data_IF_131273636212
#
_entry.id   IF_131273636212
#
_cell.length_a   1.000
_cell.length_b   1.000
_cell.length_c   1.000
_cell.angle_alpha   90.00
_cell.angle_beta   90.00
_cell.angle_gamma   90.00
#
_symmetry.space_group_name_H-M   'P 1'
#
loop_
_entity.id
_entity.type
_entity.pdbx_description
1 polymer ?
#
# COMPACT_ATOMS: atom_id res chain seq x y z
N UNK A 1 -37.70 3.27 34.05
CA UNK A 1 -36.43 1.97 33.45
C UNK A 1 -35.23 2.72 33.58
N UNK A 2 -34.84 2.74 34.77
CA UNK A 2 -33.54 3.72 34.75
C UNK A 2 -32.48 1.99 34.90
N UNK A 3 -31.34 2.20 34.23
CA UNK A 3 -30.37 1.72 35.07
C UNK A 3 -29.21 2.70 34.21
N UNK A 4 -28.46 2.25 35.76
CA UNK A 4 -27.10 3.19 36.14
C UNK A 4 -25.42 2.51 36.30
N UNK A 5 -24.38 3.40 36.10
CA UNK A 5 -23.66 2.95 36.56
C UNK A 5 -22.48 2.16 36.16
N UNK A 6 -21.33 1.94 35.62
CA UNK A 6 -20.18 2.56 36.97
C UNK A 6 -18.40 2.49 36.06
N UNK A 7 -18.56 3.90 36.41
CA UNK A 7 -16.80 3.88 36.10
C UNK A 7 -15.81 3.82 36.86
N UNK A 8 -15.17 2.52 37.00
CA UNK A 8 -13.66 2.54 37.71
C UNK A 8 -12.57 2.43 37.11
N UNK A 9 -11.73 3.34 37.91
CA UNK A 9 -10.35 3.70 38.09
C UNK A 9 -10.02 2.55 39.31
N UNK A 10 -9.02 1.70 38.29
CA UNK A 10 -7.67 1.19 39.39
C UNK A 10 -6.41 0.72 38.84
N UNK A 11 -5.49 1.52 39.72
CA UNK A 11 -4.88 1.85 40.71
C UNK A 11 -3.82 0.33 40.89
N UNK A 12 -3.11 0.25 40.52
CA UNK A 12 -1.85 -1.17 40.91
C UNK A 12 -0.79 0.02 42.17
N UNK A 13 -1.33 -0.31 43.60
CA UNK A 13 -0.39 0.03 44.50
C UNK A 13 0.54 -0.84 44.52
N UNK A 14 1.89 0.19 44.75
CA UNK A 14 3.45 -0.54 44.66
C UNK A 14 3.17 -1.33 46.15
N UNK A 15 3.81 -2.27 46.40
CA UNK A 15 4.23 -3.17 47.64
C UNK A 15 5.56 -3.35 47.88
N UNK A 16 6.22 -2.81 48.68
CA UNK A 16 7.67 -2.77 48.97
C UNK A 16 7.56 -3.76 50.14
N UNK A 17 8.30 -4.49 49.65
CA UNK A 17 9.42 -5.24 50.84
C UNK A 17 10.37 -6.48 50.59
N UNK A 18 11.31 -6.52 51.42
CA UNK A 18 12.64 -5.73 51.56
C UNK A 18 14.04 -6.88 51.25
N UNK A 19 15.02 -6.10 50.92
CA UNK A 19 16.48 -6.63 50.61
C UNK A 19 17.16 -7.42 52.03
N UNK A 20 17.54 -8.53 51.32
CA UNK A 20 18.47 -9.76 53.12
C UNK A 20 19.85 -9.74 52.06
N UNK A 21 20.37 -9.00 52.34
CA UNK A 21 22.23 -9.25 52.54
C UNK A 21 22.52 -10.72 53.18
N UNK A 22 23.33 -11.04 52.41
CA UNK A 22 24.55 -11.95 52.66
C UNK A 22 25.77 -11.98 52.15
N UNK A 23 26.76 -11.99 53.00
CA UNK A 23 28.07 -11.41 52.60
C UNK A 23 28.74 -12.76 52.36
N UNK A 24 30.05 -12.44 51.90
CA UNK A 24 30.73 -13.20 51.31
C UNK A 24 31.91 -13.93 52.40
N UNK A 25 31.95 -15.62 52.25
CA UNK A 25 32.79 -16.53 53.21
C UNK A 25 34.29 -16.15 52.41
N UNK A 26 35.02 -15.73 53.18
CA UNK A 26 36.60 -16.30 52.29
C UNK A 26 37.23 -17.56 52.88
N UNK A 27 37.88 -18.46 53.03
CA UNK A 27 38.44 -19.38 52.81
C UNK A 27 39.83 -20.01 51.93
N UNK A 28 40.42 -20.38 52.66
CA UNK A 28 42.28 -20.34 52.33
C UNK A 28 42.99 -21.67 51.69
N UNK A 29 43.61 -21.55 50.15
CA UNK A 29 45.29 -22.06 50.64
C UNK A 29 44.93 -23.53 50.84
N UNK A 30 45.04 -24.59 49.93
CA UNK A 30 45.90 -25.57 49.48
C UNK A 30 46.62 -26.20 48.28
N UNK A 31 47.54 -26.43 48.28
CA UNK A 31 48.51 -26.66 47.10
C UNK A 31 48.71 -28.27 46.88
N UNK A 32 48.68 -29.04 45.97
CA UNK A 32 49.18 -30.19 45.23
C UNK A 32 48.97 -31.66 45.38
N UNK A 33 48.19 -32.39 44.46
CA UNK A 33 48.48 -34.09 44.34
C UNK A 33 48.32 -34.28 43.19
N UNK A 34 48.56 -35.04 42.11
CA UNK A 34 48.90 -36.00 41.12
C UNK A 34 47.28 -36.66 40.37
N UNK A 35 47.20 -36.18 38.88
CA UNK A 35 47.32 -37.49 37.86
C UNK A 35 46.52 -38.34 38.18
N UNK A 36 45.80 -38.56 37.52
CA UNK A 36 44.54 -40.20 37.49
C UNK A 36 43.39 -39.58 36.75
N UNK A 37 43.90 -40.17 35.68
CA UNK A 37 42.07 -40.45 34.22
C UNK A 37 40.53 -40.79 35.41
N UNK A 38 40.07 -40.54 34.70
CA UNK A 38 38.70 -41.09 34.49
C UNK A 38 37.79 -39.78 34.29
N UNK A 39 36.59 -39.94 33.15
CA UNK A 39 35.70 -39.44 32.86
C UNK A 39 35.81 -37.81 32.41
N UNK A 40 35.99 -37.59 31.02
CA UNK A 40 35.07 -36.64 30.69
C UNK A 40 33.69 -36.60 31.00
N UNK A 41 33.52 -35.63 31.45
CA UNK A 41 32.04 -35.21 31.44
C UNK A 41 32.20 -34.30 30.64
N UNK A 42 31.47 -34.38 29.31
CA UNK A 42 31.61 -33.37 28.01
C UNK A 42 30.60 -32.85 28.99
N UNK A 43 30.45 -31.53 28.94
CA UNK A 43 29.27 -30.18 29.27
C UNK A 43 28.20 -30.79 27.53
N UNK A 44 27.18 -30.56 28.62
CA UNK A 44 26.35 -30.55 26.96
C UNK A 44 26.49 -29.74 26.25
N UNK A 45 26.72 -30.32 24.97
CA UNK A 45 26.98 -28.97 23.94
C UNK A 45 25.94 -28.36 23.70
N UNK A 46 25.58 -26.91 23.94
CA UNK A 46 24.85 -26.07 24.26
C UNK A 46 25.26 -25.55 22.43
N UNK A 47 24.25 -26.29 21.97
CA UNK A 47 24.25 -26.28 20.39
C UNK A 47 24.20 -24.81 19.81
N UNK A 48 25.34 -24.22 19.54
CA UNK A 48 25.56 -22.89 18.78
C UNK A 48 24.54 -22.15 17.53
N UNK A 49 23.19 -21.85 18.03
CA UNK A 49 21.99 -21.45 17.22
C UNK A 49 22.67 -20.50 16.39
N UNK A 50 22.98 -21.46 14.91
CA UNK A 50 23.03 -20.46 13.79
C UNK A 50 22.00 -19.68 13.19
N UNK A 51 22.45 -18.53 13.62
CA UNK A 51 21.43 -17.04 13.21
C UNK A 51 21.11 -17.53 11.67
N UNK A 52 20.05 -17.39 11.36
CA UNK A 52 20.08 -17.55 9.96
C UNK A 52 19.35 -18.38 9.12
N UNK A 53 19.35 -19.83 9.35
CA UNK A 53 19.15 -20.98 9.66
C UNK A 53 17.64 -21.15 9.23
N UNK A 54 17.02 -21.56 9.13
CA UNK A 54 15.69 -21.97 8.12
C UNK A 54 15.24 -23.28 9.01
N UNK A 55 14.36 -23.74 10.32
CA UNK A 55 14.27 -24.80 10.59
C UNK A 55 12.55 -25.16 10.50
N UNK A 56 12.45 -26.41 10.60
CA UNK A 56 11.02 -26.97 10.22
C UNK A 56 10.40 -27.36 11.72
N UNK A 57 9.30 -27.18 12.25
CA UNK A 57 8.52 -27.10 12.60
C UNK A 57 6.88 -27.23 12.33
N UNK A 58 6.57 -27.62 13.19
CA UNK A 58 4.94 -28.17 13.25
C UNK A 58 3.99 -27.26 14.31
N UNK A 59 3.16 -26.97 14.02
CA UNK A 59 2.23 -26.23 15.07
C UNK A 59 1.70 -27.00 15.67
N UNK A 60 1.84 -27.29 16.88
CA UNK A 60 1.15 -27.72 18.18
C UNK A 60 -0.30 -27.45 19.07
N UNK A 61 -0.36 -25.71 19.08
CA UNK A 61 -0.88 -24.97 19.52
C UNK A 61 -0.91 -23.65 18.92
N UNK A 62 -2.18 -23.26 18.83
CA UNK A 62 -2.51 -21.88 18.11
C UNK A 62 -4.06 -21.33 18.65
N UNK A 63 -3.87 -19.85 19.24
CA UNK A 63 -4.76 -19.94 19.76
C UNK A 63 -5.30 -18.72 18.55
N UNK A 64 -6.29 -18.79 17.99
CA UNK A 64 -6.96 -17.76 16.90
C UNK A 64 -7.48 -16.55 17.07
N UNK A 65 -8.09 -16.83 18.16
CA UNK A 65 -8.89 -14.82 19.04
C UNK A 65 -7.62 -14.62 19.18
N UNK A 66 -6.55 -15.23 19.84
CA UNK A 66 -5.32 -14.18 20.55
C UNK A 66 -3.93 -13.67 19.34
N UNK A 67 -4.16 -14.50 18.43
CA UNK A 67 -3.59 -14.51 17.11
C UNK A 67 -1.74 -14.77 17.41
N UNK A 68 -1.99 -16.05 18.37
CA UNK A 68 -0.34 -16.83 18.48
C UNK A 68 -0.55 -17.91 18.96
N UNK A 69 0.65 -18.84 19.00
CA UNK A 69 0.90 -20.61 18.79
C UNK A 69 1.95 -20.85 19.40
N UNK A 70 2.05 -21.82 19.46
CA UNK A 70 3.58 -22.80 19.95
C UNK A 70 4.29 -23.82 18.61
N UNK A 71 4.97 -24.05 18.16
CA UNK A 71 5.88 -24.83 16.98
C UNK A 71 6.55 -25.86 17.74
N UNK A 72 6.27 -26.89 17.23
CA UNK A 72 7.93 -28.16 17.82
C UNK A 72 8.61 -28.45 16.55
N UNK A 73 10.08 -28.04 16.75
CA UNK A 73 10.91 -28.42 15.65
C UNK A 73 10.65 -29.59 15.60
N UNK A 74 10.90 -29.85 13.86
CA UNK A 74 11.36 -31.51 13.67
C UNK A 74 12.50 -32.12 14.08
N UNK A 75 13.49 -31.15 14.38
CA UNK A 75 14.56 -31.58 15.10
C UNK A 75 14.71 -32.07 16.45
N UNK A 76 13.62 -31.66 17.28
CA UNK A 76 13.46 -32.18 18.70
C UNK A 76 14.01 -30.88 19.11
N UNK A 77 13.80 -30.11 20.64
CA UNK A 77 13.70 -29.67 21.51
C UNK A 77 12.56 -28.56 21.92
N UNK A 78 12.65 -27.53 22.62
CA UNK A 78 11.62 -26.69 23.00
C UNK A 78 10.60 -25.98 21.89
N UNK A 79 9.40 -26.04 22.33
CA UNK A 79 8.50 -25.22 21.45
C UNK A 79 9.22 -23.80 21.42
N UNK A 80 9.00 -23.26 20.33
CA UNK A 80 9.11 -22.09 19.84
C UNK A 80 7.83 -21.34 19.79
N UNK A 81 7.81 -20.13 20.20
CA UNK A 81 6.57 -19.15 20.32
C UNK A 81 6.36 -18.93 18.64
N UNK A 82 5.29 -18.29 18.03
CA UNK A 82 4.82 -18.01 16.84
C UNK A 82 4.15 -17.19 17.12
N UNK A 83 3.96 -16.08 16.29
CA UNK A 83 2.82 -14.87 16.60
C UNK A 83 2.31 -14.39 14.51
N UNK A 84 1.13 -14.15 14.71
CA UNK A 84 0.45 -13.96 13.44
C UNK A 84 1.09 -13.04 12.66
N UNK A 85 1.93 -11.90 13.06
CA UNK A 85 2.53 -10.84 12.82
C UNK A 85 3.72 -11.46 11.73
N UNK A 86 4.24 -12.42 12.12
CA UNK A 86 5.68 -13.17 11.80
C UNK A 86 5.55 -13.88 10.69
N UNK A 87 4.21 -13.98 10.50
CA UNK A 87 4.18 -15.20 9.01
C UNK A 87 4.45 -14.00 7.56
N UNK A 88 5.49 -14.46 7.08
CA UNK A 88 5.91 -13.67 5.96
C UNK A 88 5.06 -13.81 4.64
N UNK A 89 4.45 -14.65 4.50
CA UNK A 89 3.25 -14.99 3.61
C UNK A 89 1.91 -14.82 4.78
N UNK A 90 1.55 -13.98 4.31
CA UNK A 90 0.32 -13.86 5.02
C UNK A 90 -1.00 -14.82 4.25
N UNK A 91 -0.70 -15.73 3.77
CA UNK A 91 -1.65 -16.90 3.05
C UNK A 91 -2.75 -16.78 3.22
N UNK A 92 -4.36 -16.61 2.89
CA UNK A 92 -5.51 -16.58 3.60
C UNK A 92 -5.87 -17.89 3.99
N UNK A 93 -4.91 -18.87 4.71
CA UNK A 93 -5.42 -19.53 5.35
C UNK A 93 -4.94 -19.45 6.90
N UNK A 94 -5.99 -19.42 7.81
CA UNK A 94 -5.77 -19.23 9.25
C UNK A 94 -4.82 -20.46 9.77
N UNK A 95 -3.63 -20.65 10.40
CA UNK A 95 -3.06 -21.28 10.64
C UNK A 95 -3.83 -22.10 12.24
N UNK A 96 -3.50 -23.40 12.15
CA UNK A 96 -4.48 -24.21 12.75
C UNK A 96 -3.25 -25.24 13.23
N UNK A 97 -3.27 -26.19 14.38
CA UNK A 97 -2.97 -27.31 15.22
C UNK A 97 -2.70 -28.44 13.91
N UNK A 98 -1.42 -28.86 14.04
CA UNK A 98 -1.13 -29.95 12.76
C UNK A 98 -0.19 -29.50 11.76
N UNK A 99 -0.40 -27.88 11.64
CA UNK A 99 0.08 -27.40 10.10
C UNK A 99 1.83 -27.68 10.28
N UNK A 100 2.84 -27.78 9.63
CA UNK A 100 3.92 -27.62 9.22
C UNK A 100 4.76 -26.42 8.59
N UNK A 101 5.22 -26.01 9.01
CA UNK A 101 5.96 -24.49 9.04
C UNK A 101 7.27 -24.67 9.10
N UNK A 102 7.98 -23.54 8.28
CA UNK A 102 9.92 -23.30 8.69
C UNK A 102 9.60 -21.60 8.67
N UNK A 103 10.70 -21.94 9.78
CA UNK A 103 10.93 -20.55 10.30
C UNK A 103 12.20 -20.27 10.38
N UNK A 104 12.91 -19.21 10.96
CA UNK A 104 14.44 -19.00 11.69
C UNK A 104 14.16 -18.70 13.06
N UNK A 105 14.91 -19.03 13.54
CA UNK A 105 14.73 -19.44 15.44
C UNK A 105 15.54 -17.78 15.49
N UNK A 106 14.83 -17.02 16.52
CA UNK A 106 14.87 -15.85 16.41
C UNK A 106 14.42 -15.79 17.95
N UNK A 107 15.35 -14.33 18.99
CA UNK A 107 14.90 -14.65 20.21
C UNK A 107 13.84 -13.19 20.83
N UNK A 108 12.87 -12.61 21.06
CA UNK A 108 12.35 -12.30 21.71
C UNK A 108 12.95 -10.75 22.44
N UNK A 109 12.64 -9.73 22.56
CA UNK A 109 12.96 -8.69 23.28
C UNK A 109 13.24 -9.17 24.93
N UNK A 110 12.85 -10.35 25.38
CA UNK A 110 12.65 -11.19 26.64
C UNK A 110 13.57 -12.33 26.63
N UNK A 111 14.14 -12.30 25.70
CA UNK A 111 15.13 -13.31 25.32
C UNK A 111 14.86 -14.77 25.11
N UNK A 112 13.30 -14.89 24.78
CA UNK A 112 12.44 -16.27 25.05
C UNK A 112 12.52 -16.55 23.29
N UNK A 113 12.54 -18.13 23.14
CA UNK A 113 12.90 -18.50 21.87
C UNK A 113 11.63 -18.01 20.81
N UNK A 114 11.66 -17.45 19.88
CA UNK A 114 10.49 -17.06 18.96
C UNK A 114 10.93 -17.40 17.43
N UNK A 115 9.83 -18.09 16.63
CA UNK A 115 9.88 -18.13 15.31
C UNK A 115 9.92 -16.60 14.84
N UNK A 116 11.17 -16.29 13.81
CA UNK A 116 10.74 -15.13 12.81
C UNK A 116 10.63 -15.73 11.38
N UNK A 117 10.01 -14.82 10.95
CA UNK A 117 10.25 -15.46 9.08
C UNK A 117 9.15 -16.40 8.95
N UNK A 118 7.89 -17.06 9.78
CA UNK A 118 7.85 -18.09 9.25
C UNK A 118 6.96 -18.44 7.72
N UNK A 119 7.09 -19.50 7.47
CA UNK A 119 6.14 -19.94 5.86
C UNK A 119 5.52 -21.29 6.51
N UNK A 120 4.58 -21.20 5.53
CA UNK A 120 3.91 -22.31 5.83
C UNK A 120 4.36 -23.50 4.30
N UNK A 121 4.88 -24.56 4.98
CA UNK A 121 5.32 -26.03 4.22
C UNK A 121 4.49 -26.02 3.86
N UNK A 122 3.75 -26.33 2.45
CA UNK A 122 3.15 -26.84 1.12
C UNK A 122 2.61 -26.02 0.57
N UNK A 123 2.79 -24.80 0.41
CA UNK A 123 2.68 -23.83 -0.99
C UNK A 123 3.88 -24.10 -1.39
N UNK A 124 4.12 -25.30 -2.21
CA UNK A 124 4.72 -25.15 -3.88
C UNK A 124 3.93 -24.02 -4.71
N UNK A 125 3.96 -22.92 -4.80
CA UNK A 125 3.55 -21.77 -5.29
C UNK A 125 4.66 -21.34 -6.28
N UNK A 126 4.93 -21.95 -7.81
CA UNK A 126 5.75 -20.60 -8.19
C UNK A 126 5.18 -19.35 -8.21
N UNK A 127 5.90 -18.71 -7.93
CA UNK A 127 5.85 -16.93 -7.72
C UNK A 127 5.40 -17.11 -9.80
N UNK A 128 4.06 -17.24 -9.97
CA UNK A 128 3.15 -16.43 -10.97
C UNK A 128 3.03 -15.46 -10.51
N UNK A 129 4.01 -14.53 -11.32
CA UNK A 129 3.75 -12.62 -11.16
C UNK A 129 1.68 -12.71 -11.22
N UNK A 130 1.34 -12.51 -10.27
CA UNK A 130 -0.44 -12.40 -10.58
C UNK A 130 -0.33 -11.17 -11.67
N UNK A 131 -1.14 -11.76 -12.79
CA UNK A 131 -1.18 -10.71 -13.76
C UNK A 131 -2.15 -9.70 -13.10
N UNK A 132 -2.11 -8.67 -11.66
CA UNK A 132 -2.95 -7.95 -11.47
C UNK A 132 -3.97 -8.21 -12.91
N UNK A 133 -5.17 -7.87 -12.67
CA UNK A 133 -5.97 -7.28 -13.80
C UNK A 133 -5.60 -5.40 -14.30
N UNK A 134 -5.13 -5.41 -15.41
CA UNK A 134 -5.25 -4.05 -16.12
C UNK A 134 -6.29 -2.97 -15.77
N UNK A 135 -5.90 -2.08 -14.77
CA UNK A 135 -6.74 -1.21 -14.23
C UNK A 135 -6.98 -0.49 -15.92
N UNK A 136 -8.55 -0.34 -16.12
CA UNK A 136 -9.32 -0.07 -17.35
C UNK A 136 -9.09 1.94 -17.08
N UNK A 137 -8.61 2.65 -16.34
CA UNK A 137 -8.55 3.40 -15.70
C UNK A 137 -7.60 4.45 -16.27
N UNK A 138 -6.38 3.90 -17.10
CA UNK A 138 -4.99 4.51 -17.74
C UNK A 138 -6.23 4.41 -19.70
N UNK A 139 -6.14 3.61 -19.65
CA UNK A 139 -7.16 3.65 -21.12
C UNK A 139 -7.80 4.78 -21.70
N UNK A 140 -9.11 4.11 -20.37
CA UNK A 140 -10.38 5.37 -20.12
C UNK A 140 -10.06 7.15 -20.37
N UNK A 141 -8.55 7.29 -19.47
CA UNK A 141 -8.53 8.51 -19.21
C UNK A 141 -8.10 9.17 -20.76
N UNK A 142 -6.80 8.03 -21.21
CA UNK A 142 -6.25 8.55 -23.08
C UNK A 142 -7.68 9.08 -23.83
N UNK A 143 -8.59 7.37 -23.81
CA UNK A 143 -9.60 8.15 -24.61
C UNK A 143 -9.97 9.02 -24.53
N UNK A 144 -10.48 9.74 -22.97
CA UNK A 144 -10.84 10.94 -22.48
C UNK A 144 -10.27 11.86 -23.39
N UNK A 145 -8.68 12.03 -23.27
CA UNK A 145 -7.91 13.01 -24.37
C UNK A 145 -8.21 13.29 -25.10
N UNK A 146 -7.89 12.03 -25.79
CA UNK A 146 -8.31 12.30 -27.31
C UNK A 146 -9.88 12.82 -27.86
N UNK A 147 -10.92 12.42 -27.44
CA UNK A 147 -12.06 12.99 -27.53
C UNK A 147 -11.97 14.19 -27.19
N UNK A 148 -11.61 14.92 -25.90
CA UNK A 148 -11.76 16.34 -25.69
C UNK A 148 -10.86 17.01 -26.64
N UNK A 149 -9.38 16.55 -26.91
CA UNK A 149 -8.64 17.31 -27.87
C UNK A 149 -9.36 17.56 -29.32
N UNK A 150 -9.81 15.86 -29.83
CA UNK A 150 -10.83 15.71 -30.90
C UNK A 150 -11.32 17.47 -31.36
N UNK A 151 -12.53 17.10 -30.32
CA UNK A 151 -13.77 17.85 -29.76
C UNK A 151 -13.22 19.30 -29.79
N UNK A 152 -12.23 19.86 -29.87
CA UNK A 152 -11.42 20.97 -29.71
C UNK A 152 -10.98 21.58 -30.71
N UNK A 153 -9.81 19.91 -31.53
CA UNK A 153 -9.56 20.37 -32.86
C UNK A 153 -10.58 20.84 -33.41
N UNK A 154 -11.56 20.21 -33.75
CA UNK A 154 -13.20 20.57 -34.48
C UNK A 154 -14.28 21.50 -33.71
N UNK A 155 -13.37 22.36 -32.98
CA UNK A 155 -13.91 23.70 -32.81
C UNK A 155 -15.27 23.75 -32.02
N UNK A 156 -15.81 22.78 -31.78
CA UNK A 156 -16.62 22.24 -30.91
C UNK A 156 -16.29 22.28 -29.52
N UNK A 157 -15.65 22.64 -29.15
CA UNK A 157 -15.32 22.94 -27.16
C UNK A 157 -14.00 24.28 -27.33
N UNK A 158 -14.56 25.45 -26.74
CA UNK A 158 -13.31 26.51 -26.26
C UNK A 158 -12.35 26.00 -25.34
N UNK A 159 -10.95 26.77 -25.99
CA UNK A 159 -9.74 26.25 -25.39
C UNK A 159 -9.52 26.36 -23.93
N UNK A 160 -10.27 26.78 -23.63
CA UNK A 160 -10.76 26.79 -21.45
C UNK A 160 -10.89 25.48 -21.19
N UNK A 161 -11.71 25.01 -21.89
CA UNK A 161 -12.20 23.51 -21.53
C UNK A 161 -10.79 22.57 -21.54
N UNK A 162 -10.32 22.09 -22.38
CA UNK A 162 -9.22 21.13 -22.40
C UNK A 162 -7.82 21.80 -21.69
N UNK A 163 -7.79 22.70 -21.21
CA UNK A 163 -6.58 23.88 -20.52
C UNK A 163 -7.32 23.59 -19.05
N UNK A 164 -8.21 23.73 -18.69
CA UNK A 164 -9.06 23.59 -17.09
C UNK A 164 -8.84 21.99 -16.85
N UNK A 165 -9.57 21.19 -17.63
CA UNK A 165 -9.23 19.60 -17.48
C UNK A 165 -6.88 19.23 -17.16
N UNK A 166 -6.09 19.75 -17.92
CA UNK A 166 -5.03 19.74 -18.25
C UNK A 166 -4.61 20.16 -16.65
N UNK A 167 -4.75 21.68 -16.57
CA UNK A 167 -4.40 21.98 -14.99
C UNK A 167 -5.23 21.27 -13.90
N UNK A 168 -6.56 21.05 -14.00
CA UNK A 168 -7.35 20.19 -13.07
C UNK A 168 -6.30 18.71 -12.52
N UNK A 169 -5.74 17.66 -14.07
CA UNK A 169 -4.94 16.63 -13.93
C UNK A 169 -3.61 16.78 -13.50
N UNK A 170 -3.11 17.98 -13.75
CA UNK A 170 -1.77 17.92 -13.10
C UNK A 170 -1.98 18.46 -11.37
N UNK A 171 -2.60 19.17 -11.31
CA UNK A 171 -3.20 19.15 -9.83
C UNK A 171 -3.44 17.84 -8.95
N UNK A 172 -4.31 17.28 -9.23
CA UNK A 172 -4.61 16.18 -8.83
C UNK A 172 -3.48 14.94 -8.94
N UNK A 173 -2.89 15.12 -10.07
CA UNK A 173 -1.45 14.17 -9.68
C UNK A 173 -0.75 14.65 -8.84
N UNK A 174 -0.31 15.85 -8.80
CA UNK A 174 0.55 16.51 -7.43
C UNK A 174 0.31 16.43 -6.20
N UNK A 175 -1.44 16.43 -6.16
CA UNK A 175 -1.78 16.32 -5.06
C UNK A 175 -1.59 15.03 -4.61
N UNK A 176 -1.63 13.90 -5.10
CA UNK A 176 -1.44 12.32 -4.95
C UNK A 176 -0.28 11.99 -4.90
N UNK A 177 0.45 12.52 -5.30
CA UNK A 177 2.16 12.61 -5.01
C UNK A 177 2.64 13.13 -3.90
N UNK A 178 2.05 14.10 -3.64
CA UNK A 178 2.38 14.83 -2.12
C UNK A 178 1.62 14.25 -0.74
N UNK A 179 0.47 13.66 -1.12
CA UNK A 179 -0.45 12.55 -0.21
C UNK A 179 0.64 11.01 0.38
N UNK A 180 1.65 10.84 -0.86
CA UNK A 180 2.61 9.48 -0.80
C UNK A 180 3.79 10.23 0.45
N UNK A 181 4.37 11.16 -0.40
CA UNK A 181 5.39 12.03 0.32
C UNK A 181 4.80 11.92 1.73
N UNK A 182 4.06 12.62 1.85
CA UNK A 182 3.58 12.87 3.24
C UNK A 182 3.40 11.35 4.11
N UNK A 183 2.58 10.54 3.92
CA UNK A 183 3.20 9.16 4.14
C UNK A 183 4.16 8.29 4.41
N UNK A 184 5.30 8.72 3.94
CA UNK A 184 6.62 8.08 4.21
C UNK A 184 6.88 8.72 4.94
N UNK A 185 6.75 10.01 5.64
CA UNK A 185 7.27 11.17 6.46
C UNK A 185 6.84 10.72 7.90
N UNK A 186 6.27 10.11 7.94
CA UNK A 186 4.79 10.21 9.06
C UNK A 186 3.64 11.55 9.33
N UNK A 187 3.54 12.43 7.90
CA UNK A 187 3.30 13.55 8.31
C UNK A 187 1.38 13.27 8.13
N UNK A 188 1.03 14.11 8.19
CA UNK A 188 -0.59 14.38 8.78
C UNK A 188 -1.08 14.18 6.95
N UNK A 189 -2.07 13.16 6.76
CA UNK A 189 -2.79 12.24 5.35
C UNK A 189 -3.62 13.20 4.88
N UNK A 190 -3.93 13.19 3.41
CA UNK A 190 -5.27 13.76 3.29
C UNK A 190 -6.13 13.37 2.88
N UNK A 191 -7.23 13.81 3.03
CA UNK A 191 -8.94 12.82 3.58
C UNK A 191 -8.96 12.17 2.14
N UNK A 192 -9.62 10.95 2.06
CA UNK A 192 -9.89 10.53 0.45
C UNK A 192 -11.12 11.18 0.40
N UNK A 193 -12.05 12.09 1.03
CA UNK A 193 -13.20 13.28 0.41
C UNK A 193 -12.38 13.83 -0.67
N UNK A 194 -11.35 14.58 -0.38
CA UNK A 194 -10.39 15.49 -0.97
C UNK A 194 -10.26 15.23 -2.52
N UNK A 195 -9.71 14.16 -2.29
CA UNK A 195 -9.33 13.15 -3.66
C UNK A 195 -10.28 12.86 -4.32
N UNK A 196 -11.66 12.76 -4.20
CA UNK A 196 -12.47 12.28 -4.97
C UNK A 196 -13.18 13.96 -5.23
N UNK A 197 -13.34 14.73 -4.82
CA UNK A 197 -13.51 16.27 -4.98
C UNK A 197 -12.70 16.96 -6.16
N UNK A 198 -11.68 16.55 -6.39
CA UNK A 198 -10.42 16.84 -7.19
C UNK A 198 -11.03 15.89 -8.21
N UNK A 199 -10.78 14.73 -8.65
CA UNK A 199 -12.12 14.01 -9.47
C UNK A 199 -12.67 14.21 -10.17
N UNK A 200 -13.42 14.93 -9.26
CA UNK A 200 -14.55 14.94 -9.65
C UNK A 200 -14.71 16.02 -10.49
N UNK A 201 -13.95 17.56 -10.04
CA UNK A 201 -14.26 18.79 -10.88
C UNK A 201 -13.21 18.37 -12.25
N UNK A 202 -12.77 17.02 -12.48
CA UNK A 202 -11.91 17.03 -14.07
C UNK A 202 -10.87 16.57 -13.89
N UNK A 203 -9.99 16.26 -12.39
CA UNK A 203 -9.02 15.68 -12.21
C UNK A 203 -8.80 14.47 -12.17
N UNK A 204 -10.00 13.70 -12.94
CA UNK A 204 -9.48 12.10 -12.77
C UNK A 204 -8.97 11.61 -13.60
N UNK A 205 -8.34 12.27 -14.72
CA UNK A 205 -7.07 11.42 -15.87
C UNK A 205 -5.87 11.18 -15.15
N UNK A 206 -6.09 12.85 -14.69
CA UNK A 206 -4.48 12.69 -13.43
C UNK A 206 -4.55 11.83 -12.00
N UNK A 207 -5.78 11.86 -11.76
CA UNK A 207 -5.92 10.56 -10.43
C UNK A 207 -5.57 9.32 -11.06
N UNK A 208 -6.20 8.87 -12.58
CA UNK A 208 -6.53 7.80 -13.20
C UNK A 208 -4.46 7.47 -13.16
N UNK A 209 -3.86 8.30 -13.60
CA UNK A 209 -2.42 8.18 -14.07
C UNK A 209 -1.39 7.87 -12.97
N UNK A 210 -2.03 8.52 -11.41
CA UNK A 210 -1.60 8.10 -10.33
C UNK A 210 -1.84 7.34 -9.72
N UNK A 211 -2.63 6.15 -9.98
CA UNK A 211 -3.12 5.42 -9.11
C UNK A 211 -2.25 4.06 -10.24
N UNK A 212 -1.53 3.73 -11.07
CA UNK A 212 -0.60 3.07 -11.91
C UNK A 212 0.81 4.06 -11.11
N UNK A 213 1.27 4.85 -11.79
CA UNK A 213 2.23 5.67 -11.14
C UNK A 213 2.97 5.04 -10.34
N UNK A 214 1.75 5.54 -8.97
CA UNK A 214 1.98 5.64 -7.64
C UNK A 214 1.91 4.83 -6.93
N UNK A 215 1.41 3.43 -7.31
CA UNK A 215 1.69 2.46 -6.96
C UNK A 215 0.65 2.05 -5.42
N UNK A 216 -0.09 3.16 -5.15
CA UNK A 216 -1.10 3.49 -4.00
C UNK A 216 -2.02 2.97 -3.42
N UNK A 217 -2.01 2.13 -2.58
CA UNK A 217 -3.08 1.17 -2.11
C UNK A 217 -4.45 1.55 -2.64
N UNK A 218 -5.14 1.69 -3.67
CA UNK A 218 -6.55 1.56 -4.71
C UNK A 218 -7.19 -0.02 -4.30
N UNK A 219 -7.27 -1.08 -3.44
CA UNK A 219 -7.74 -2.09 -2.91
C UNK A 219 -8.63 -2.11 -2.00
N UNK A 220 -9.61 -0.35 -1.87
CA UNK A 220 -10.77 -0.55 -1.18
C UNK A 220 -11.76 -0.29 -2.52
N UNK A 221 -12.95 -1.49 -2.62
CA UNK A 221 -13.73 -1.33 -3.22
C UNK A 221 -14.62 0.01 -3.69
N UNK A 222 -15.45 0.05 -2.42
CA UNK A 222 -15.53 1.82 -2.01
C UNK A 222 -14.80 3.21 -2.79
N UNK A 223 -13.63 2.96 -2.56
CA UNK A 223 -12.99 3.88 -3.17
C UNK A 223 -13.10 4.10 -4.95
N UNK A 224 -13.00 2.90 -5.14
CA UNK A 224 -13.15 2.35 -6.62
C UNK A 224 -14.27 2.96 -7.40
N UNK A 225 -15.19 2.72 -6.87
CA UNK A 225 -16.66 2.78 -6.93
C UNK A 225 -16.95 4.30 -7.06
N UNK A 226 -16.88 5.31 -6.18
CA UNK A 226 -16.42 6.72 -6.14
C UNK A 226 -15.67 6.98 -7.30
N UNK A 227 -14.42 6.67 -7.31
CA UNK A 227 -13.76 7.06 -8.97
C UNK A 227 -14.64 6.61 -10.39
N UNK A 228 -14.71 5.69 -10.35
CA UNK A 228 -15.96 5.65 -11.51
C UNK A 228 -17.32 6.05 -11.62
N UNK A 229 -17.98 6.22 -10.74
CA UNK A 229 -18.52 7.34 -10.62
C UNK A 229 -18.37 8.98 -11.01
N UNK A 230 -17.28 9.55 -10.55
CA UNK A 230 -16.27 10.47 -10.97
C UNK A 230 -16.04 10.62 -12.49
N UNK A 231 -15.88 9.93 -13.36
CA UNK A 231 -15.55 9.39 -14.46
C UNK A 231 -16.72 9.41 -15.38
N UNK A 232 -17.92 8.60 -15.21
CA UNK A 232 -19.10 8.51 -15.47
C UNK A 232 -19.96 10.33 -15.42
N UNK A 233 -19.69 10.92 -14.49
CA UNK A 233 -20.09 12.23 -14.57
C UNK A 233 -19.30 12.86 -14.89
N UNK A 234 -18.15 12.77 -15.31
CA UNK A 234 -17.43 13.44 -16.22
C UNK A 234 -17.63 13.13 -17.27
N UNK A 235 -18.02 12.10 -18.20
CA UNK A 235 -18.50 11.70 -19.05
C UNK A 235 -19.53 12.30 -20.10
N UNK A 236 -21.01 12.07 -18.98
CA UNK A 236 -22.04 12.95 -19.30
C UNK A 236 -21.75 14.12 -19.24
N UNK A 237 -21.49 14.52 -18.54
CA UNK A 237 -21.08 16.48 -18.39
C UNK A 237 -20.41 16.94 -20.30
N UNK A 238 -19.45 15.99 -20.47
CA UNK A 238 -18.83 16.65 -21.91
C UNK A 238 -20.09 16.28 -23.18
N UNK A 239 -20.82 15.13 -22.75
CA UNK A 239 -21.71 14.73 -23.88
C UNK A 239 -22.11 15.55 -23.90
N UNK A 240 -22.90 16.29 -22.79
CA UNK A 240 -24.02 17.21 -22.71
C UNK A 240 -23.64 18.94 -23.46
N UNK A 241 -22.01 18.72 -23.09
CA UNK A 241 -21.59 20.03 -23.51
C UNK A 241 -21.11 20.05 -24.86
N UNK A 242 -21.39 19.11 -25.55
CA UNK A 242 -21.13 18.70 -27.17
C UNK A 242 -22.86 18.36 -27.78
N UNK A 243 -23.86 18.17 -27.44
CA UNK A 243 -25.08 18.63 -27.64
C UNK A 243 -25.17 20.11 -27.74
N UNK A 244 -27.06 20.15 -28.83
CA UNK A 244 -27.43 21.54 -29.24
C UNK A 244 -26.98 22.35 -27.74
N UNK A 245 -28.18 22.14 -26.90
CA UNK A 245 -28.38 22.35 -25.63
C UNK A 245 -27.32 22.77 -24.57
N UNK A 246 -26.12 22.06 -24.48
CA UNK A 246 -25.09 22.53 -23.68
C UNK A 246 -24.38 23.36 -24.61
N UNK A 247 -24.24 23.21 -25.86
CA UNK A 247 -23.34 24.29 -26.88
C UNK A 247 -23.78 25.49 -26.64
N UNK A 248 -25.22 25.49 -26.88
CA UNK A 248 -25.76 26.84 -26.87
C UNK A 248 -25.59 27.47 -24.97
N UNK A 249 -25.91 26.87 -24.39
CA UNK A 249 -25.59 27.12 -22.90
C UNK A 249 -23.82 27.63 -22.45
N UNK A 250 -23.16 27.21 -23.13
CA UNK A 250 -21.70 27.69 -23.27
C UNK A 250 -21.09 28.83 -24.15
N UNK A 251 -22.50 28.89 -25.18
CA UNK A 251 -22.00 30.00 -25.96
C UNK A 251 -22.54 31.01 -25.07
N UNK A 252 -23.85 31.25 -24.43
CA UNK A 252 -24.63 32.12 -23.73
C UNK A 252 -23.38 32.64 -22.50
N UNK A 253 -22.30 31.63 -22.09
CA UNK A 253 -21.70 31.86 -20.98
C UNK A 253 -20.30 32.49 -21.06
N UNK A 254 -20.15 32.18 -22.73
CA UNK A 254 -19.01 32.43 -23.01
C UNK A 254 -18.91 34.31 -23.27
N UNK A 255 -20.31 34.36 -23.80
CA UNK A 255 -20.73 35.56 -24.29
C UNK A 255 -21.14 36.88 -22.94
N UNK A 256 -21.46 36.19 -21.93
CA UNK A 256 -22.08 36.49 -20.55
C UNK A 256 -20.55 36.89 -19.64
N UNK A 257 -19.82 36.23 -19.87
CA UNK A 257 -18.33 36.50 -18.86
C UNK A 257 -17.39 37.09 -19.59
N UNK A 258 -17.72 37.79 -20.78
CA UNK A 258 -16.77 38.15 -21.59
C UNK A 258 -15.48 37.25 -21.79
N UNK A 259 -15.57 36.22 -21.77
CA UNK A 259 -14.62 35.09 -21.93
C UNK A 259 -14.51 34.73 -23.35
N UNK A 260 -13.81 35.89 -23.96
CA UNK A 260 -13.41 35.99 -25.75
C UNK A 260 -12.16 35.78 -25.67
N UNK A 261 -12.15 34.47 -25.33
CA UNK A 261 -10.49 33.63 -25.91
C UNK A 261 -11.38 32.89 -27.27
N UNK A 262 -12.05 33.89 -27.91
CA UNK A 262 -11.78 33.45 -29.06
C UNK A 262 -11.10 34.37 -29.76
N UNK A 263 -10.31 33.98 -31.24
CA UNK A 263 -9.74 35.19 -32.20
C UNK A 263 -8.68 34.47 -32.46
N UNK A 264 -8.37 34.45 -33.56
CA UNK A 264 -6.99 33.87 -34.29
C UNK A 264 -6.79 32.48 -34.15
N UNK A 265 -6.97 31.84 -32.69
CA UNK A 265 -6.36 30.57 -32.54
C UNK A 265 -6.57 29.13 -32.97
N UNK A 266 -7.96 29.39 -34.13
CA UNK A 266 -8.52 28.43 -34.84
C UNK A 266 -8.12 28.35 -36.02
N UNK A 267 -8.23 29.77 -36.47
CA UNK A 267 -7.65 29.90 -38.15
C UNK A 267 -6.33 29.63 -38.22
N UNK A 268 -5.10 30.03 -37.48
CA UNK A 268 -3.90 29.87 -37.41
C UNK A 268 -3.36 28.19 -37.72
N UNK A 269 -3.97 27.21 -36.63
CA UNK A 269 -4.00 25.80 -37.04
C UNK A 269 -4.21 25.46 -38.11
N UNK A 270 -5.62 25.69 -38.68
CA UNK A 270 -5.88 24.92 -40.18
C UNK A 270 -5.35 25.20 -41.19
N UNK A 271 -4.39 26.01 -41.02
CA UNK A 271 -3.18 26.42 -41.73
C UNK A 271 -2.30 25.70 -41.87
N UNK A 272 -1.49 25.26 -40.69
CA UNK A 272 -0.32 24.72 -40.13
C UNK A 272 -0.31 23.19 -40.76
N UNK A 273 -1.31 22.33 -40.03
CA UNK A 273 -1.71 20.88 -40.60
C UNK A 273 -2.11 20.68 -41.93
N UNK A 274 -2.72 21.64 -42.90
CA UNK A 274 -2.12 21.63 -44.47
C UNK A 274 -1.14 21.81 -44.74
N UNK A 275 0.15 22.51 -44.40
CA UNK A 275 1.44 22.50 -44.61
C UNK A 275 2.55 21.51 -44.59
N UNK A 276 2.14 21.00 -43.35
CA UNK A 276 2.67 19.38 -43.22
C UNK A 276 2.20 18.27 -43.91
N UNK A 277 0.96 17.92 -43.83
CA UNK A 277 0.83 17.43 -44.79
C UNK A 277 0.49 17.18 -45.97
N UNK A 278 1.26 18.61 -46.56
CA UNK A 278 1.82 18.67 -48.04
C UNK A 278 2.85 18.46 -48.08
N UNK A 279 3.80 18.82 -46.92
CA UNK A 279 5.38 18.21 -47.18
C UNK A 279 5.54 16.80 -46.91
N UNK A 280 4.54 16.35 -46.13
CA UNK A 280 4.86 14.87 -45.86
C UNK A 280 4.62 14.19 -47.14
N UNK A 281 3.72 14.69 -48.07
CA UNK A 281 3.21 13.83 -48.94
C UNK A 281 4.54 14.10 -50.81
N UNK A 282 4.78 15.41 -50.43
CA UNK A 282 5.55 15.88 -51.11
C UNK A 282 7.82 15.11 -51.29
N UNK A 283 7.76 14.98 -49.60
CA UNK A 283 8.82 13.90 -49.24
C UNK A 283 8.77 12.26 -50.04
N UNK A 284 7.50 12.00 -49.79
CA UNK A 284 7.31 10.37 -50.43
C UNK A 284 7.51 10.40 -51.28
N UNK A 285 7.30 11.46 -52.42
CA UNK A 285 7.17 11.04 -53.95
C UNK A 285 8.93 11.07 -54.77
N UNK A 286 9.66 11.71 -53.75
CA UNK A 286 11.40 11.77 -54.28
C UNK A 286 11.76 11.08 -53.81
#
# INVERSE_FOLDING_TARGET
MTCRSRTHRCGFTVTDHPRSERRPLSFSNGRGFFMGDCLHFSAPQIRRWQAGMRVKGTLVQWHGEKGFGFAAPVSGGDKIFVHVTDFENRSRRQPHKGMSISYVAGRDKHGRPCATAVQINGDRSPARPSRRPASLALPAAAMWAIVVAGAWLEGKLPLIIPLFYLAASVVTFCVYAWDKRAARRDAWRIQENTLHILALIGGWPGAALAHQLLRHKSSKRAFRNVFWLTVIVNCAGLIWLLLPDGAAWMNLVIAKAHLDFDLPVILFRLQELWSQLMGLLAGVVR
#
